data_IF_519830663238
#
_entry.id   IF_519830663238
#
_cell.length_a   1.000
_cell.length_b   1.000
_cell.length_c   1.000
_cell.angle_alpha   90.00
_cell.angle_beta   90.00
_cell.angle_gamma   90.00
#
_symmetry.space_group_name_H-M   'P 1'
#
loop_
_entity.id
_entity.type
_entity.pdbx_description
1 polymer ?
#
# COMPACT_ATOMS: atom_id res chain seq x y z
N UNK A 1 26.85 20.29 -3.76
CA UNK A 1 26.28 18.87 -2.79
C UNK A 1 26.28 17.79 -3.26
N UNK A 2 26.70 17.21 -2.72
CA UNK A 2 26.76 15.38 -2.90
C UNK A 2 25.16 15.33 -2.71
N UNK A 3 24.07 15.04 -3.78
CA UNK A 3 22.82 14.38 -3.61
C UNK A 3 22.93 13.02 -3.66
N UNK A 4 22.42 12.60 -2.70
CA UNK A 4 22.57 10.95 -2.59
C UNK A 4 21.54 10.00 -2.97
N UNK A 5 20.07 11.11 -3.73
CA UNK A 5 19.36 10.53 -3.96
C UNK A 5 18.97 10.81 -5.54
N UNK A 6 19.84 11.21 -6.27
CA UNK A 6 19.54 11.37 -7.64
C UNK A 6 20.69 11.19 -8.25
N UNK A 7 21.24 10.50 -9.42
CA UNK A 7 22.15 10.30 -10.63
C UNK A 7 22.62 11.38 -11.69
N UNK A 8 23.32 11.10 -12.35
CA UNK A 8 23.59 12.23 -13.26
C UNK A 8 22.50 12.64 -14.52
N UNK A 9 21.83 11.69 -14.80
CA UNK A 9 20.81 11.64 -15.55
C UNK A 9 19.18 11.95 -14.91
N UNK A 10 19.14 12.40 -13.98
CA UNK A 10 18.26 13.14 -12.84
C UNK A 10 17.31 11.98 -12.63
N UNK A 11 17.59 10.94 -12.42
CA UNK A 11 16.99 9.68 -11.61
C UNK A 11 16.98 9.37 -10.61
N UNK A 12 16.18 8.88 -9.56
CA UNK A 12 16.51 8.54 -8.25
C UNK A 12 17.01 7.40 -8.05
N UNK A 13 17.99 7.50 -7.14
CA UNK A 13 19.43 5.94 -6.88
C UNK A 13 18.31 5.32 -5.48
N UNK A 14 17.38 5.59 -5.50
CA UNK A 14 16.42 4.82 -4.16
C UNK A 14 16.52 3.40 -4.14
N UNK A 15 17.44 2.72 -3.27
CA UNK A 15 17.05 1.42 -3.57
C UNK A 15 16.07 0.83 -3.00
N UNK A 16 15.67 -0.47 -3.56
CA UNK A 16 14.13 -0.77 -3.01
C UNK A 16 13.76 -0.91 -1.31
N UNK A 17 12.68 -0.99 -0.96
CA UNK A 17 13.02 -0.75 0.69
C UNK A 17 13.07 0.14 1.18
N UNK A 18 13.91 1.11 0.97
CA UNK A 18 14.39 2.52 1.66
C UNK A 18 14.03 3.32 0.78
N UNK A 19 14.23 4.48 2.27
CA UNK A 19 13.87 5.71 1.97
C UNK A 19 15.35 6.79 1.29
N UNK A 20 15.27 7.54 0.63
CA UNK A 20 16.49 8.50 0.39
C UNK A 20 15.59 9.58 0.31
N UNK A 21 16.91 10.82 0.56
CA UNK A 21 16.25 12.00 0.57
C UNK A 21 17.18 13.18 0.45
N UNK A 22 16.75 14.43 -0.09
CA UNK A 22 17.95 15.36 0.18
C UNK A 22 16.93 17.09 0.54
N UNK A 23 17.58 17.51 0.84
CA UNK A 23 17.31 19.17 1.05
C UNK A 23 17.91 19.68 0.29
N UNK A 24 16.72 20.77 0.08
CA UNK A 24 16.99 22.05 -0.87
C UNK A 24 16.45 23.60 -0.54
N UNK A 25 17.10 24.54 -0.36
CA UNK A 25 16.08 26.51 -0.51
C UNK A 25 15.88 26.37 -1.61
N UNK A 26 14.78 26.48 -2.02
CA UNK A 26 13.98 27.66 -3.47
C UNK A 26 14.42 28.69 -3.28
N UNK A 27 14.51 29.44 -4.75
CA UNK A 27 15.02 30.63 -5.01
C UNK A 27 13.74 31.38 -4.82
N UNK A 28 12.57 31.25 -4.61
CA UNK A 28 11.53 32.29 -4.46
C UNK A 28 11.17 31.97 -2.97
N UNK A 29 11.61 30.99 -2.33
CA UNK A 29 11.41 31.23 -0.67
C UNK A 29 12.99 30.35 0.58
N UNK A 30 13.82 31.61 0.04
CA UNK A 30 15.10 31.47 0.71
C UNK A 30 15.08 30.92 1.71
N UNK A 31 14.38 31.22 2.80
CA UNK A 31 14.30 31.06 4.03
C UNK A 31 13.86 29.83 4.48
N UNK A 32 13.20 29.13 3.28
CA UNK A 32 12.44 27.43 3.96
C UNK A 32 13.52 26.66 3.58
N UNK A 33 13.75 25.55 4.04
CA UNK A 33 14.26 24.10 3.60
C UNK A 33 12.72 23.52 3.40
N UNK A 34 13.30 22.81 2.18
CA UNK A 34 12.26 21.68 2.05
C UNK A 34 13.03 20.68 1.90
N UNK A 35 12.18 19.29 1.54
CA UNK A 35 12.96 17.73 1.51
C UNK A 35 12.50 17.31 0.53
N UNK A 36 13.00 17.29 -0.87
CA UNK A 36 12.87 15.99 -1.88
C UNK A 36 13.54 14.74 -1.22
N UNK A 37 12.00 13.91 -1.14
CA UNK A 37 12.22 12.43 -0.77
C UNK A 37 11.33 11.77 -1.93
N UNK A 38 12.26 10.31 -1.87
CA UNK A 38 12.20 9.12 -2.34
C UNK A 38 12.20 7.96 -2.19
N UNK A 39 11.24 6.89 -1.96
CA UNK A 39 10.51 5.76 -1.35
C UNK A 39 10.30 4.92 -2.23
N UNK A 40 11.10 3.73 -2.55
CA UNK A 40 10.80 2.78 -3.69
C UNK A 40 10.24 1.72 -2.44
N UNK A 41 9.17 1.24 -3.41
CA UNK A 41 8.41 0.46 -2.80
C UNK A 41 8.74 -1.21 -2.81
N UNK A 42 8.68 -2.44 -2.18
CA UNK A 42 9.09 -3.80 -2.25
C UNK A 42 8.15 -4.50 -3.96
N UNK A 43 7.47 -3.74 -4.54
CA UNK A 43 7.43 -4.05 -6.22
C UNK A 43 8.23 -3.10 -7.13
N UNK A 44 8.58 -2.52 -6.60
CA UNK A 44 9.62 -1.30 -7.88
C UNK A 44 8.82 -0.35 -7.65
N UNK A 45 7.76 0.29 -7.23
CA UNK A 45 7.25 1.45 -7.41
C UNK A 45 7.86 2.53 -6.62
N UNK A 46 7.94 3.55 -7.72
CA UNK A 46 8.70 4.89 -7.20
C UNK A 46 7.64 5.77 -6.31
N UNK A 47 7.71 5.84 -4.57
CA UNK A 47 6.73 7.15 -4.46
C UNK A 47 8.11 8.35 -4.05
N UNK A 48 7.29 9.57 -4.78
CA UNK A 48 8.57 10.62 -4.40
C UNK A 48 7.78 11.88 -3.93
N UNK A 49 7.92 12.72 -3.57
CA UNK A 49 7.22 13.71 -2.54
C UNK A 49 8.57 15.22 -2.10
N UNK A 50 7.62 16.14 -1.99
CA UNK A 50 8.20 17.28 -1.62
C UNK A 50 7.40 17.67 -0.30
N UNK A 51 8.04 18.20 0.88
CA UNK A 51 7.95 18.77 2.10
C UNK A 51 8.07 19.45 2.93
N UNK A 52 8.05 20.11 4.01
CA UNK A 52 8.93 20.96 5.03
C UNK A 52 9.26 20.23 6.04
N UNK A 53 8.98 18.90 6.25
CA UNK A 53 9.66 18.14 7.26
C UNK A 53 9.84 16.67 6.69
N UNK A 54 10.80 16.19 6.93
CA UNK A 54 10.78 14.35 6.78
C UNK A 54 10.18 13.72 7.17
N UNK A 55 9.07 14.13 8.45
CA UNK A 55 8.17 13.93 9.01
C UNK A 55 6.99 13.79 8.38
N UNK A 56 6.53 14.98 7.76
CA UNK A 56 5.39 14.92 6.69
C UNK A 56 5.90 14.47 5.58
N UNK A 57 6.29 14.31 5.11
CA UNK A 57 7.33 13.21 3.79
C UNK A 57 6.98 11.77 4.44
N UNK A 58 6.90 11.28 5.05
CA UNK A 58 6.91 10.02 5.91
C UNK A 58 5.34 10.11 6.23
N UNK A 59 4.57 10.98 6.72
CA UNK A 59 3.22 10.47 6.47
C UNK A 59 2.43 10.35 5.04
N UNK A 60 3.01 11.17 4.26
CA UNK A 60 1.78 10.97 2.86
C UNK A 60 2.94 9.33 2.20
N UNK A 61 3.68 9.59 2.43
CA UNK A 61 4.22 7.89 2.18
C UNK A 61 3.30 7.07 2.43
N UNK A 62 3.49 7.09 3.97
CA UNK A 62 2.39 5.90 4.51
C UNK A 62 0.72 6.16 4.14
N UNK A 63 0.24 7.24 4.15
CA UNK A 63 -1.05 7.40 3.34
C UNK A 63 -0.78 6.66 2.34
N UNK A 64 0.26 6.91 1.14
CA UNK A 64 0.02 6.09 -0.26
C UNK A 64 0.71 4.15 -0.01
N UNK A 65 0.90 4.04 0.76
CA UNK A 65 1.39 2.64 1.17
C UNK A 65 -0.13 2.20 1.88
N UNK A 66 -1.14 3.10 2.43
CA UNK A 66 -2.31 2.85 2.87
C UNK A 66 -3.40 2.59 1.96
N UNK A 67 -3.07 3.68 0.88
CA UNK A 67 -4.06 3.59 -0.34
C UNK A 67 -3.82 2.59 -1.40
N UNK A 68 -2.58 2.03 -1.34
CA UNK A 68 -1.95 0.86 -2.25
C UNK A 68 -2.05 -0.68 -1.30
N UNK A 69 -2.79 -0.80 0.01
CA UNK A 69 -2.70 -2.13 0.58
C UNK A 69 -4.13 -2.46 -0.38
N UNK A 70 -3.70 -3.71 -0.75
CA UNK A 70 -4.16 -4.15 -1.90
C UNK A 70 -5.03 -4.74 -1.31
N UNK A 71 -6.44 -4.79 -0.86
CA UNK A 71 -7.68 -4.82 0.05
C UNK A 71 -7.88 -6.19 -0.77
N UNK A 72 -7.87 -7.36 -0.58
CA UNK A 72 -8.61 -8.18 -0.73
C UNK A 72 -10.28 -8.08 -0.40
N UNK A 73 -11.41 -8.15 -1.47
CA UNK A 73 -12.69 -7.94 -1.34
C UNK A 73 -13.13 -9.17 -1.12
N UNK A 74 -13.68 -9.67 -0.57
CA UNK A 74 -14.93 -11.09 0.15
C UNK A 74 -16.45 -10.89 -0.33
N UNK A 75 -16.80 -11.41 -1.45
CA UNK A 75 -17.98 -11.47 -1.45
C UNK A 75 -18.53 -13.19 -1.15
N UNK A 76 -19.86 -13.21 -1.10
CA UNK A 76 -21.00 -14.66 -1.36
C UNK A 76 -21.66 -13.82 -2.02
N UNK A 77 -22.23 -14.84 -3.36
CA UNK A 77 -22.80 -14.18 -4.52
C UNK A 77 -22.30 -12.89 -4.98
N UNK A 78 -23.44 -11.75 -5.24
CA UNK A 78 -23.02 -10.55 -5.52
C UNK A 78 -22.70 -10.02 -4.31
N UNK A 79 -22.98 -10.30 -2.78
CA UNK A 79 -23.30 -9.49 -1.77
C UNK A 79 -21.24 -9.46 -1.36
N UNK A 80 -20.80 -8.13 -1.33
CA UNK A 80 -19.77 -7.83 -1.05
C UNK A 80 -19.63 -8.19 0.99
N UNK A 81 -18.66 -9.03 1.06
CA UNK A 81 -19.07 -9.02 3.19
C UNK A 81 -18.11 -8.38 3.67
N UNK A 82 -16.50 -7.97 2.73
CA UNK A 82 -15.44 -6.89 3.53
C UNK A 82 -14.27 -6.59 2.84
N UNK A 83 -13.39 -5.97 3.19
CA UNK A 83 -11.95 -5.46 2.51
C UNK A 83 -11.34 -5.98 3.38
N UNK A 84 -10.01 -6.83 3.20
CA UNK A 84 -9.37 -7.33 4.16
C UNK A 84 -8.01 -7.13 3.47
N UNK A 85 -6.74 -6.79 4.65
CA UNK A 85 -5.30 -6.57 4.35
C UNK A 85 -4.85 -7.55 4.26
N UNK A 86 -5.38 -8.84 3.97
CA UNK A 86 -4.66 -10.43 3.90
C UNK A 86 -5.74 -11.90 3.55
N UNK A 87 -5.58 -12.06 2.56
CA UNK A 87 -5.99 -13.48 2.35
C UNK A 87 -6.38 -14.64 3.45
N UNK A 88 -5.86 -14.21 4.72
CA UNK A 88 -5.81 -14.98 5.66
C UNK A 88 -7.03 -14.60 6.58
N UNK A 89 -6.93 -13.23 6.82
CA UNK A 89 -8.40 -12.92 7.89
C UNK A 89 -9.48 -12.74 6.74
N UNK A 90 -9.07 -12.55 5.13
CA UNK A 90 -10.78 -12.51 4.62
C UNK A 90 -11.30 -14.18 5.11
N UNK A 91 -10.28 -15.22 5.01
CA UNK A 91 -10.57 -16.70 4.67
C UNK A 91 -11.20 -16.97 6.54
N UNK A 92 -10.90 -16.18 7.44
CA UNK A 92 -10.92 -16.35 8.63
C UNK A 92 -12.34 -15.75 8.87
N UNK A 93 -12.49 -14.63 8.65
CA UNK A 93 -13.91 -14.17 8.84
C UNK A 93 -15.12 -14.91 7.86
N UNK A 94 -14.40 -15.53 6.47
CA UNK A 94 -15.62 -16.41 5.92
C UNK A 94 -16.00 -17.34 6.55
N UNK A 95 -15.38 -17.98 7.78
CA UNK A 95 -15.27 -19.75 8.02
C UNK A 95 -16.40 -19.32 9.39
N UNK A 96 -16.17 -17.74 9.89
CA UNK A 96 -16.70 -17.13 11.04
C UNK A 96 -18.06 -16.62 10.86
N UNK A 97 -18.18 -16.11 9.79
CA UNK A 97 -19.32 -15.21 9.19
C UNK A 97 -20.75 -16.00 9.48
N UNK A 98 -20.42 -17.15 9.15
CA UNK A 98 -21.51 -18.08 9.50
C UNK A 98 -22.89 -18.27 8.49
N UNK A 99 -22.48 -17.83 7.17
CA UNK A 99 -22.87 -17.53 5.96
C UNK A 99 -22.10 -18.95 5.13
N UNK A 100 -23.37 -19.73 4.14
CA UNK A 100 -23.36 -21.06 3.72
C UNK A 100 -23.30 -19.94 1.97
N UNK A 101 -22.75 -20.75 0.98
CA UNK A 101 -22.84 -20.49 -0.54
C UNK A 101 -21.01 -20.55 -0.67
N UNK A 102 -21.16 -19.81 -2.15
CA UNK A 102 -20.05 -19.82 -2.83
C UNK A 102 -19.41 -18.31 -2.30
N UNK A 103 -18.53 -18.42 -2.03
CA UNK A 103 -17.33 -17.33 -1.43
C UNK A 103 -16.33 -16.83 -2.77
N UNK A 104 -16.00 -15.60 -3.16
CA UNK A 104 -15.23 -15.12 -3.86
C UNK A 104 -14.15 -14.01 -3.22
N UNK A 105 -13.52 -14.14 -3.25
CA UNK A 105 -12.04 -13.07 -2.37
C UNK A 105 -11.46 -12.80 -3.90
N UNK A 106 -11.87 -11.43 -4.20
CA UNK A 106 -10.67 -10.65 -5.29
C UNK A 106 -9.76 -9.40 -4.83
N UNK A 107 -8.64 -9.87 -5.16
CA UNK A 107 -7.18 -9.19 -5.00
C UNK A 107 -7.17 -8.79 -6.79
N UNK A 108 -6.19 -7.32 -6.38
CA UNK A 108 -5.28 -7.26 -7.80
C UNK A 108 -4.52 -8.27 -8.64
N UNK A 109 -3.98 -8.99 -8.04
CA UNK A 109 -3.41 -10.54 -8.44
C UNK A 109 -4.06 -11.65 -8.27
N UNK A 110 -4.72 -11.93 -7.68
CA UNK A 110 -5.52 -13.13 -6.73
C UNK A 110 -6.98 -13.23 -7.06
N UNK A 111 -6.98 -13.99 -7.10
CA UNK A 111 -8.51 -14.24 -7.16
C UNK A 111 -8.94 -16.04 -7.01
N UNK A 112 -9.56 -16.36 -5.68
CA UNK A 112 -9.98 -17.93 -5.43
C UNK A 112 -11.53 -17.48 -4.85
N UNK A 113 -12.26 -18.31 -4.89
CA UNK A 113 -13.79 -18.93 -4.98
C UNK A 113 -13.81 -20.47 -4.30
N UNK A 114 -14.93 -20.32 -3.27
CA UNK A 114 -14.69 -22.07 -2.68
C UNK A 114 -16.21 -21.74 -1.79
N UNK A 115 -16.68 -22.72 -2.13
CA UNK A 115 -18.24 -23.15 -1.27
C UNK A 115 -17.78 -23.64 -0.10
N UNK A 116 -19.11 -23.05 0.67
CA UNK A 116 -18.98 -23.28 2.13
C UNK A 116 -20.58 -24.25 2.60
N UNK A 117 -20.76 -25.41 3.09
CA UNK A 117 -22.02 -25.87 3.23
C UNK A 117 -22.53 -25.77 4.11
N UNK A 118 -23.92 -25.55 4.26
CA UNK A 118 -24.82 -25.77 5.72
C UNK A 118 -24.05 -26.08 6.82
N UNK A 119 -23.88 -27.56 6.47
CA UNK A 119 -23.06 -28.46 7.44
C UNK A 119 -22.05 -28.16 7.83
N UNK A 120 -21.22 -27.61 6.99
CA UNK A 120 -20.34 -27.04 7.90
C UNK A 120 -20.36 -26.29 8.85
N UNK A 121 -21.41 -25.14 8.74
CA UNK A 121 -21.61 -24.26 9.74
C UNK A 121 -21.97 -24.47 10.85
N UNK A 122 -22.90 -25.95 11.16
CA UNK A 122 -23.87 -26.37 12.27
C UNK A 122 -22.46 -27.33 12.97
N UNK A 123 -21.73 -27.64 12.93
CA UNK A 123 -20.52 -28.01 13.54
C UNK A 123 -19.89 -26.96 14.96
#
# INVERSE_FOLDING_TARGET
MKTNSINHNGCSVCEQGKENYTTFRPAHRPRQTFYQYDYRHTDGELFSTVALSLEECRERRDEWLNKRKKMYKLYVGLKKLGEFDTILDAKQYANQCGISGTFNLLGDQYTDSWYVSESDIKK
#
